data_IF_906092049199
#
_entry.id   IF_906092049199
#
_cell.length_a   1.000
_cell.length_b   1.000
_cell.length_c   1.000
_cell.angle_alpha   90.00
_cell.angle_beta   90.00
_cell.angle_gamma   90.00
#
_symmetry.space_group_name_H-M   'P 1'
#
loop_
_entity.id
_entity.type
_entity.pdbx_description
1 polymer ?
#
# COMPACT_ATOMS: atom_id res chain seq x y z
N UNK A 1 -10.85 3.89 3.44
CA UNK A 1 -9.58 3.13 3.95
C UNK A 1 -9.74 1.57 4.00
N UNK A 2 -10.90 1.26 4.23
CA UNK A 2 -11.05 -0.57 4.47
C UNK A 2 -10.37 -1.16 3.77
N UNK A 3 -10.70 -0.61 2.33
CA UNK A 3 -10.40 -1.55 1.07
C UNK A 3 -8.86 -1.57 0.97
N UNK A 4 -8.13 -0.46 1.35
CA UNK A 4 -6.56 -0.47 1.56
C UNK A 4 -6.07 -1.49 2.62
N UNK A 5 -7.00 -1.49 3.68
CA UNK A 5 -6.41 -2.78 4.65
C UNK A 5 -6.99 -4.17 4.36
N UNK A 6 -7.97 -4.12 3.06
CA UNK A 6 -7.97 -5.36 2.81
C UNK A 6 -6.75 -5.80 1.60
N UNK A 7 -6.70 -4.74 1.17
CA UNK A 7 -5.45 -5.06 0.19
C UNK A 7 -4.19 -5.04 0.62
N UNK A 8 -3.80 -4.59 1.74
CA UNK A 8 -1.96 -4.87 2.05
C UNK A 8 -2.33 -6.57 2.79
N UNK A 9 -3.40 -7.35 3.21
CA UNK A 9 -3.33 -8.93 3.39
C UNK A 9 -2.32 -9.41 2.33
N UNK A 10 -2.24 -8.87 0.99
CA UNK A 10 -2.00 -9.83 0.02
C UNK A 10 -0.44 -9.65 -0.22
N UNK A 11 0.15 -8.53 1.03
CA UNK A 11 1.62 -8.49 1.06
C UNK A 11 2.39 -9.18 1.54
N UNK A 12 3.63 -9.66 0.67
CA UNK A 12 4.51 -10.82 1.30
C UNK A 12 5.63 -10.29 2.17
N UNK A 13 5.79 -9.05 2.75
CA UNK A 13 6.68 -8.02 3.18
C UNK A 13 6.82 -8.91 5.13
N UNK A 14 7.81 -9.25 5.49
CA UNK A 14 7.69 -10.28 7.00
C UNK A 14 7.88 -9.06 7.80
N UNK A 15 8.03 -7.33 7.49
CA UNK A 15 8.33 -6.16 8.28
C UNK A 15 6.84 -5.56 8.29
N UNK A 16 6.22 -5.46 7.55
CA UNK A 16 5.05 -4.63 7.76
C UNK A 16 4.11 -4.86 6.09
N UNK A 17 3.22 -4.56 6.63
CA UNK A 17 1.53 -4.86 5.34
C UNK A 17 1.06 -3.57 5.09
N UNK A 18 1.64 -3.04 3.69
CA UNK A 18 0.89 -1.86 3.09
C UNK A 18 -0.20 -1.80 2.32
N UNK A 19 -1.29 -1.89 2.30
CA UNK A 19 -1.92 -1.32 1.02
C UNK A 19 -2.15 -0.10 0.90
N UNK A 20 -2.44 0.03 -0.81
CA UNK A 20 -2.54 1.58 -1.48
C UNK A 20 -3.78 1.44 -2.20
N UNK A 21 -4.51 2.43 -2.12
CA UNK A 21 -6.10 2.18 -3.13
C UNK A 21 -6.02 3.87 -4.00
N UNK A 22 -5.68 3.91 -5.10
CA UNK A 22 -6.15 5.35 -5.88
C UNK A 22 -7.43 5.07 -6.14
N UNK A 23 -8.30 6.30 -6.04
CA UNK A 23 -9.63 6.58 -6.17
C UNK A 23 -9.48 8.04 -6.77
N UNK A 24 -10.67 8.11 -8.10
CA UNK A 24 -11.28 9.46 -8.66
C UNK A 24 -12.10 9.08 -8.88
N UNK A 25 -13.03 10.15 -8.66
CA UNK A 25 -14.61 10.21 -9.02
C UNK A 25 -15.38 8.93 -8.11
N UNK A 26 -14.92 8.85 -7.07
CA UNK A 26 -15.37 7.47 -6.56
C UNK A 26 -15.57 6.05 -7.62
N UNK A 27 -14.15 6.03 -7.97
CA UNK A 27 -13.84 4.92 -8.64
C UNK A 27 -12.95 4.53 -7.72
N UNK A 28 -12.46 3.35 -7.98
CA UNK A 28 -11.08 2.91 -7.95
C UNK A 28 -10.24 2.68 -9.20
N UNK A 29 -9.53 3.24 -9.13
CA UNK A 29 -8.41 3.49 -10.10
C UNK A 29 -7.43 2.31 -10.54
N UNK A 30 -6.73 2.30 -9.45
CA UNK A 30 -5.68 0.96 -9.21
C UNK A 30 -4.91 0.44 -7.44
N UNK A 31 -5.10 -0.44 -7.30
CA UNK A 31 -4.70 -0.75 -5.57
C UNK A 31 -3.08 -1.40 -6.27
N UNK A 32 -2.39 -1.03 -4.96
CA UNK A 32 -1.28 -2.05 -4.74
C UNK A 32 -0.79 -2.49 -3.23
N UNK A 33 -0.21 -3.33 -3.10
CA UNK A 33 0.89 -3.85 -1.84
C UNK A 33 1.86 -4.03 -2.10
N UNK A 34 2.62 -3.99 -1.14
CA UNK A 34 4.07 -3.79 -0.96
C UNK A 34 4.35 -5.46 -1.02
N UNK A 35 5.10 -5.60 -2.01
CA UNK A 35 5.67 -7.19 -2.56
C UNK A 35 6.95 -7.15 -3.61
N UNK A 36 7.43 -8.45 -3.22
CA UNK A 36 8.38 -8.50 -4.52
C UNK A 36 8.25 -8.34 -6.06
N UNK A 37 8.85 -7.97 -6.95
CA UNK A 37 8.76 -7.59 -8.68
C UNK A 37 7.99 -8.78 -9.04
N UNK A 38 7.26 -9.11 -9.63
CA UNK A 38 7.02 -10.55 -10.54
C UNK A 38 7.75 -11.01 -11.00
N UNK A 39 7.36 -12.34 -10.64
CA UNK A 39 8.35 -13.37 -11.20
C UNK A 39 9.69 -13.74 -10.28
N UNK A 40 9.82 -12.63 -9.49
CA UNK A 40 10.94 -12.81 -8.30
C UNK A 40 10.46 -13.64 -6.88
N UNK A 41 10.94 -14.40 -6.44
CA UNK A 41 10.93 -15.39 -4.67
C UNK A 41 10.50 -14.26 -3.95
N UNK A 42 9.44 -14.05 -3.25
CA UNK A 42 8.76 -13.48 -2.22
C UNK A 42 9.63 -13.56 -0.96
N UNK A 43 9.67 -12.17 -0.16
CA UNK A 43 10.24 -12.51 1.27
C UNK A 43 9.85 -13.28 2.38
N UNK A 44 8.67 -13.62 2.17
CA UNK A 44 8.41 -14.91 2.72
C UNK A 44 8.80 -16.15 2.29
N UNK A 45 9.43 -16.27 1.47
CA UNK A 45 10.07 -17.60 0.86
C UNK A 45 11.60 -17.63 1.27
N UNK A 46 12.31 -16.09 1.04
CA UNK A 46 13.82 -16.23 1.23
C UNK A 46 14.27 -15.13 2.15
N UNK A 47 13.49 -14.58 3.12
CA UNK A 47 14.09 -13.56 4.08
C UNK A 47 13.76 -12.28 3.65
N UNK A 48 13.75 -11.17 4.80
CA UNK A 48 14.01 -10.00 4.55
C UNK A 48 15.46 -9.80 4.18
N UNK A 49 16.43 -8.95 3.10
CA UNK A 49 17.46 -8.75 3.17
C UNK A 49 17.73 -7.62 4.56
N UNK A 50 17.24 -6.79 4.21
CA UNK A 50 17.25 -5.62 4.91
C UNK A 50 17.57 -5.97 6.80
N UNK A 51 16.48 -7.11 7.20
CA UNK A 51 16.60 -7.42 8.15
C UNK A 51 17.95 -8.53 8.51
N UNK A 52 18.38 -9.13 7.35
CA UNK A 52 19.76 -9.95 7.10
C UNK A 52 21.23 -9.20 7.50
N UNK A 53 20.93 -7.82 7.10
CA UNK A 53 22.15 -6.79 7.04
C UNK A 53 21.92 -6.16 8.69
N UNK A 54 20.77 -6.09 9.44
CA UNK A 54 20.76 -5.46 10.20
C UNK A 54 19.97 -4.46 10.54
N UNK A 55 19.53 -3.71 9.40
CA UNK A 55 19.03 -2.50 8.99
C UNK A 55 17.53 -2.31 9.81
N UNK A 56 17.65 -1.01 10.82
CA UNK A 56 16.08 -0.80 11.09
C UNK A 56 14.94 -0.50 10.21
N UNK A 57 13.75 -0.69 10.38
CA UNK A 57 12.62 -0.27 10.15
C UNK A 57 12.26 1.00 9.56
N UNK A 58 12.29 1.16 8.43
CA UNK A 58 12.10 2.74 7.94
C UNK A 58 13.62 3.16 6.96
N UNK A 59 14.37 2.50 7.23
CA UNK A 59 16.16 3.08 6.31
C UNK A 59 16.26 2.04 5.42
N UNK A 60 16.85 2.79 4.78
CA UNK A 60 17.59 1.86 3.38
C UNK A 60 16.66 0.93 2.60
N UNK A 61 15.44 1.88 2.12
CA UNK A 61 14.49 1.59 1.15
C UNK A 61 15.15 1.03 -0.23
N UNK A 62 16.04 1.84 -0.61
CA UNK A 62 16.84 1.37 -1.82
C UNK A 62 17.10 -0.11 -1.82
N UNK A 63 17.48 -0.95 -0.52
CA UNK A 63 17.84 -1.77 -0.18
C UNK A 63 17.00 -3.46 -0.52
N UNK A 64 15.18 -2.65 -0.23
CA UNK A 64 14.51 -3.73 -0.20
C UNK A 64 14.05 -4.35 -1.05
N UNK A 65 14.01 -5.23 -1.59
CA UNK A 65 13.84 -6.24 -2.75
C UNK A 65 12.17 -5.79 -3.03
N UNK A 66 11.09 -5.71 -2.16
CA UNK A 66 9.90 -5.36 -2.41
C UNK A 66 9.59 -4.04 -2.87
N UNK A 67 8.72 -3.53 -3.85
CA UNK A 67 8.31 -2.58 -4.06
C UNK A 67 7.31 -2.01 -3.18
N UNK A 68 7.48 -0.90 -3.02
CA UNK A 68 6.29 -0.19 -2.33
C UNK A 68 4.63 -0.22 -2.43
N UNK A 69 3.71 -0.33 -1.50
CA UNK A 69 2.38 -0.30 -1.90
C UNK A 69 1.72 0.86 -3.18
N UNK A 70 2.31 2.06 -3.12
CA UNK A 70 2.18 3.25 -3.78
C UNK A 70 2.77 2.83 -4.98
N UNK A 71 3.61 2.38 -5.17
CA UNK A 71 4.79 2.33 -6.42
C UNK A 71 3.85 1.41 -7.02
N UNK A 72 3.39 0.40 -6.51
CA UNK A 72 2.52 -0.72 -7.71
C UNK A 72 1.56 -0.83 -7.54
N UNK A 73 0.87 0.09 -7.19
CA UNK A 73 -0.61 0.55 -7.35
C UNK A 73 -0.71 1.33 -8.58
N UNK A 74 0.69 2.68 -8.47
CA UNK A 74 1.15 3.69 -9.85
C UNK A 74 1.44 2.31 -11.11
N UNK A 75 2.24 1.64 -10.57
CA UNK A 75 2.61 0.52 -12.23
C UNK A 75 1.20 -0.36 -12.70
N UNK A 76 0.56 -0.36 -11.48
CA UNK A 76 -0.51 -0.95 -11.66
C UNK A 76 -1.29 -0.39 -12.51
N UNK A 77 -1.39 0.89 -12.53
CA UNK A 77 -2.03 1.90 -13.47
C UNK A 77 -1.74 2.09 -14.83
N UNK A 78 -0.32 2.49 -14.30
CA UNK A 78 0.51 2.40 -16.00
C UNK A 78 0.19 1.39 -16.77
N UNK A 79 0.54 0.00 -16.59
CA UNK A 79 0.41 -1.41 -17.44
C UNK A 79 -1.23 -1.45 -17.48
N UNK A 80 -2.47 -1.08 -16.78
CA UNK A 80 -3.70 -1.00 -17.45
C UNK A 80 -4.00 0.42 -18.27
N UNK A 81 -3.08 1.32 -18.55
CA UNK A 81 -3.29 2.25 -19.14
C UNK A 81 -4.57 3.11 -18.36
N UNK A 82 -4.54 3.56 -17.18
CA UNK A 82 -5.42 4.21 -16.77
C UNK A 82 -4.72 5.72 -15.95
N UNK A 83 -5.21 6.33 -16.21
CA UNK A 83 -4.50 7.74 -15.63
C UNK A 83 -5.32 7.99 -14.52
N UNK A 84 -4.16 8.31 -14.06
CA UNK A 84 -4.51 8.39 -12.14
C UNK A 84 -4.20 10.33 -11.55
N UNK A 85 -4.32 10.99 -12.99
CA UNK A 85 -3.70 11.99 -12.01
C UNK A 85 -4.87 12.54 -11.22
N UNK A 86 -5.21 13.54 -10.89
CA UNK A 86 -6.15 14.07 -9.47
C UNK A 86 -6.62 12.92 -9.11
N UNK A 87 -6.25 11.62 -8.63
CA UNK A 87 -6.70 10.85 -7.93
C UNK A 87 -6.22 11.34 -6.34
N UNK A 88 -6.96 10.35 -5.02
CA UNK A 88 -6.95 10.52 -4.05
C UNK A 88 -6.41 8.64 -3.80
N UNK A 89 -4.82 9.50 -3.47
CA UNK A 89 -4.49 8.24 -1.87
C UNK A 89 -4.93 7.53 -1.46
N UNK A 90 -5.41 6.11 -1.11
CA UNK A 90 -5.67 5.88 0.70
C UNK A 90 -4.82 4.70 0.48
N UNK A 91 -3.59 5.18 1.91
CA UNK A 91 -2.53 3.99 2.17
C UNK A 91 -2.65 3.80 3.62
N UNK A 92 -2.33 2.75 3.69
CA UNK A 92 -1.91 2.27 5.28
C UNK A 92 -1.30 3.11 5.66
N UNK A 93 -0.24 3.23 5.71
CA UNK A 93 0.52 4.20 6.02
C UNK A 93 1.41 5.68 5.35
N UNK A 94 2.23 6.38 5.74
CA UNK A 94 2.43 7.37 5.24
C UNK A 94 3.29 7.53 4.05
N UNK A 95 3.62 7.93 3.08
CA UNK A 95 4.78 7.66 1.71
C UNK A 95 5.69 8.31 2.47
N UNK A 96 6.85 7.37 2.26
CA UNK A 96 8.40 7.76 2.62
C UNK A 96 8.47 8.65 1.04
N UNK A 97 9.76 9.05 1.41
CA UNK A 97 10.11 10.29 0.12
C UNK A 97 10.50 9.63 -1.18
N UNK A 98 10.55 8.08 -1.02
CA UNK A 98 10.54 7.80 -2.96
C UNK A 98 9.03 7.49 -3.32
N UNK A 99 8.13 7.41 -3.02
CA UNK A 99 6.68 7.09 -2.98
C UNK A 99 6.20 8.43 -3.19
N UNK A 100 6.50 9.67 -2.16
CA UNK A 100 6.32 10.89 -2.30
C UNK A 100 6.45 11.51 -3.84
N UNK A 101 7.54 11.44 -3.99
CA UNK A 101 8.35 11.98 -5.51
C UNK A 101 7.52 11.03 -6.32
N UNK A 102 6.86 10.02 -6.44
CA UNK A 102 5.90 9.50 -7.68
C UNK A 102 4.77 10.27 -7.29
N UNK A 103 4.43 9.95 -6.20
CA UNK A 103 3.32 10.24 -6.07
C UNK A 103 2.88 11.91 -6.38
N UNK A 104 3.55 12.56 -6.51
CA UNK A 104 3.86 14.25 -6.84
C UNK A 104 4.25 14.67 -8.53
N UNK A 105 4.51 13.26 -9.13
CA UNK A 105 4.83 13.44 -10.32
C UNK A 105 3.41 12.76 -11.18
N UNK A 106 2.93 11.85 -10.13
CA UNK A 106 2.04 11.27 -10.79
C UNK A 106 0.58 12.35 -11.17
N UNK A 107 0.71 13.05 -10.24
CA UNK A 107 -0.18 14.58 -10.07
C UNK A 107 -1.47 14.22 -9.15
N UNK A 108 -0.94 13.14 -8.09
CA UNK A 108 -1.78 12.98 -7.09
C UNK A 108 -2.44 13.94 -6.28
N UNK A 109 -3.71 14.34 -5.99
CA UNK A 109 -4.73 15.55 -5.59
C UNK A 109 -4.63 15.15 -4.08
N UNK A 110 -4.52 14.33 -3.65
CA UNK A 110 -4.73 14.36 -2.05
C UNK A 110 -4.33 12.58 -1.57
N UNK A 111 -3.73 12.57 -0.13
CA UNK A 111 -3.47 11.15 0.27
C UNK A 111 -4.16 11.13 1.72
N UNK A 112 -5.05 10.54 1.94
CA UNK A 112 -4.98 9.53 3.48
C UNK A 112 -4.24 8.58 3.88
N UNK A 113 -3.93 8.62 4.76
CA UNK A 113 -3.04 7.80 5.96
C UNK A 113 -3.67 7.29 7.37
N UNK A 114 -3.53 5.66 7.54
CA UNK A 114 -3.54 5.24 8.91
C UNK A 114 -2.52 5.69 10.02
N UNK A 115 -1.53 5.11 9.56
CA UNK A 115 -0.12 4.75 9.72
C UNK A 115 1.06 5.36 9.69
N UNK A 116 1.98 5.23 10.58
CA UNK A 116 3.09 5.79 10.29
C UNK A 116 3.81 7.23 10.74
N UNK A 117 4.99 7.82 11.11
CA UNK A 117 5.01 8.97 10.91
C UNK A 117 6.10 9.26 9.64
N UNK A 118 5.41 10.49 9.09
CA UNK A 118 5.89 11.19 8.07
C UNK A 118 7.37 11.30 8.53
N UNK A 119 8.41 11.44 7.56
CA UNK A 119 9.40 11.54 7.63
C UNK A 119 9.63 13.23 7.08
N UNK A 120 10.72 13.42 7.11
CA UNK A 120 10.82 14.85 7.68
C UNK A 120 10.83 15.64 5.47
N UNK A 121 11.60 14.77 5.11
CA UNK A 121 11.96 15.09 3.39
C UNK A 121 10.35 14.92 2.76
N UNK A 122 9.48 13.74 3.43
CA UNK A 122 8.56 13.33 2.66
C UNK A 122 7.33 14.34 2.94
N UNK A 123 7.34 14.93 3.84
CA UNK A 123 6.45 15.76 4.21
C UNK A 123 6.34 17.06 3.99
N UNK A 124 7.94 17.96 3.68
CA UNK A 124 8.41 18.60 3.06
C UNK A 124 8.00 18.61 1.34
N UNK A 125 8.18 17.54 0.67
CA UNK A 125 8.13 17.18 -0.57
C UNK A 125 6.93 17.82 -0.65
N UNK A 126 5.73 17.14 -0.08
CA UNK A 126 4.51 17.21 -0.27
C UNK A 126 3.60 18.48 -0.23
N UNK A 127 4.04 19.44 0.69
CA UNK A 127 3.73 20.51 1.62
C UNK A 127 3.97 21.48 0.02
N UNK A 128 5.63 21.32 -0.70
CA UNK A 128 6.12 22.01 -1.41
C UNK A 128 4.92 22.20 -3.08
N UNK A 129 4.84 20.77 -3.06
CA UNK A 129 3.70 20.52 -4.22
C UNK A 129 2.30 20.33 -3.59
N UNK A 130 2.12 21.04 -2.92
CA UNK A 130 0.80 21.52 -2.24
C UNK A 130 -0.36 20.06 -2.44
N UNK A 131 0.16 19.01 -2.00
CA UNK A 131 -0.50 18.12 -1.77
C UNK A 131 -0.94 17.66 -0.22
N UNK A 132 -1.92 18.04 0.03
CA UNK A 132 -2.33 17.34 1.29
C UNK A 132 -2.47 16.30 1.82
N UNK A 133 -1.79 16.06 3.32
CA UNK A 133 -1.30 14.84 3.39
C UNK A 133 -2.48 14.43 5.08
N UNK A 134 -3.83 13.69 5.25
CA UNK A 134 -4.01 13.65 5.83
C UNK A 134 -4.15 12.26 6.90
N UNK A 135 -3.95 12.22 8.21
CA UNK A 135 -4.09 10.84 8.84
C UNK A 135 -5.86 10.76 9.53
N UNK A 136 -6.27 9.37 9.09
CA UNK A 136 -7.55 9.00 8.99
C UNK A 136 -7.88 7.94 10.48
N UNK A 137 -8.35 8.63 11.35
CA UNK A 137 -8.70 7.30 12.48
C UNK A 137 -10.09 6.64 11.80
N UNK A 138 -9.95 5.75 12.25
CA UNK A 138 -10.99 4.78 12.05
C UNK A 138 -12.26 4.25 13.37
N UNK A 139 -12.97 4.75 13.13
CA UNK A 139 -14.20 4.44 14.19
C UNK A 139 -14.32 2.93 14.67
N UNK A 140 -14.03 2.53 16.32
CA UNK A 140 -14.21 1.16 16.66
C UNK A 140 -14.79 0.34 16.20
N UNK A 141 -16.27 0.88 15.97
CA UNK A 141 -17.57 0.67 15.22
C UNK A 141 -17.22 -0.27 14.30
N UNK A 142 -16.02 0.15 12.69
CA UNK A 142 -15.25 -0.49 11.88
C UNK A 142 -14.66 -1.55 12.03
N UNK A 143 -14.30 -1.58 13.14
CA UNK A 143 -12.98 -2.77 13.29
C UNK A 143 -13.82 -3.90 13.83
N UNK A 144 -14.94 -3.90 14.64
CA UNK A 144 -15.33 -4.88 15.41
C UNK A 144 -16.33 -5.56 13.90
N UNK A 145 -16.38 -5.43 13.41
CA UNK A 145 -17.17 -5.72 12.36
C UNK A 145 -16.33 -6.75 11.32
N UNK A 146 -15.00 -6.57 11.52
CA UNK A 146 -13.76 -7.42 11.09
C UNK A 146 -13.77 -8.26 12.09
N UNK A 147 -13.95 -8.32 13.03
CA UNK A 147 -13.50 -9.46 13.99
C UNK A 147 -14.71 -10.15 14.64
N UNK A 148 -15.74 -9.65 13.97
CA UNK A 148 -16.58 -10.70 14.03
C UNK A 148 -16.93 -11.44 12.64
N UNK A 149 -16.65 -11.15 12.37
CA UNK A 149 -17.13 -11.68 10.88
C UNK A 149 -15.98 -12.79 10.63
N UNK A 150 -15.29 -12.62 11.57
CA UNK A 150 -14.03 -13.78 11.08
C UNK A 150 -14.26 -15.46 11.65
N UNK A 151 -15.50 -15.12 12.38
CA UNK A 151 -15.60 -16.33 13.04
C UNK A 151 -16.77 -17.41 11.78
N UNK A 152 -17.29 -17.17 11.08
CA UNK A 152 -17.97 -18.16 10.23
C UNK A 152 -18.50 -17.55 8.83
N UNK A 153 -17.25 -17.65 8.10
CA UNK A 153 -17.09 -17.56 6.57
C UNK A 153 -16.98 -19.47 5.75
N UNK A 154 -18.15 -20.05 5.66
CA UNK A 154 -17.70 -21.73 5.17
C UNK A 154 -16.92 -21.00 3.55
N UNK A 155 -15.54 -21.04 3.79
CA UNK A 155 -15.51 -20.59 2.27
C UNK A 155 -15.11 -22.23 1.67
N UNK A 156 -16.15 -22.28 0.72
CA UNK A 156 -16.55 -23.63 0.33
C UNK A 156 -15.12 -23.09 -1.03
N UNK A 157 -14.29 -24.22 -1.41
CA UNK A 157 -13.30 -24.31 -2.45
C UNK A 157 -13.81 -24.40 -3.72
N UNK A 158 -14.54 -23.16 -4.43
CA UNK A 158 -14.60 -23.73 -6.20
C UNK A 158 -14.18 -23.85 -6.89
N UNK A 159 -12.69 -25.34 -6.23
CA UNK A 159 -12.13 -25.75 -7.39
C UNK A 159 -11.70 -27.18 -6.73
N UNK A 160 -12.95 -27.93 -7.25
CA UNK A 160 -12.60 -30.04 -7.39
C UNK A 160 -13.24 -30.04 -8.41
N UNK A 161 -13.19 -29.80 -9.29
CA UNK A 161 -13.70 -30.51 -10.66
C UNK A 161 -12.50 -32.19 -11.21
N UNK A 162 -12.40 -32.54 -10.56
CA UNK A 162 -11.49 -34.06 -10.81
C UNK A 162 -11.69 -34.41 -12.64
N UNK A 163 -10.95 -35.13 -13.31
CA UNK A 163 -10.87 -35.51 -14.24
C UNK A 163 -12.33 -35.90 -14.93
#
# INVERSE_FOLDING_TARGET
MEIALLVRKRSTCLRRQIGCVLVKDKKIMATGYNGSPSGLKHCVEIGCLRKQMGIPSGERHELCRALHAEQNAIIQAAISGINISDSTVFCTHFPCSLCAKMLINAKIAKIYYLEGYPDELSKNLLLEANIPAEKIELSVEETXXXXXXXXKSPFIPLFQRGS
#
